data_IF_354651425777
#
_entry.id   IF_354651425777
#
_cell.length_a   1.000
_cell.length_b   1.000
_cell.length_c   1.000
_cell.angle_alpha   90.00
_cell.angle_beta   90.00
_cell.angle_gamma   90.00
#
_symmetry.space_group_name_H-M   'P 1'
#
loop_
_entity.id
_entity.type
_entity.pdbx_description
1 polymer ?
#
# COMPACT_ATOMS: atom_id res chain seq x y z
N UNK A 1 7.53 -44.10 61.62
CA UNK A 1 6.88 -43.92 62.92
C UNK A 1 7.80 -42.16 62.68
N UNK A 2 7.22 -40.87 62.58
CA UNK A 2 5.74 -40.86 62.47
C UNK A 2 5.24 -39.94 60.77
N UNK A 3 4.32 -40.32 60.85
CA UNK A 3 3.37 -39.44 59.80
C UNK A 3 2.55 -39.02 60.66
N UNK A 4 1.90 -37.27 60.69
CA UNK A 4 1.61 -36.78 59.32
C UNK A 4 1.40 -35.06 59.81
N UNK A 5 1.38 -34.03 58.86
CA UNK A 5 0.48 -32.71 58.84
C UNK A 5 0.37 -32.42 57.71
N UNK A 6 -0.26 -32.50 56.48
CA UNK A 6 -1.04 -31.76 55.06
C UNK A 6 -1.44 -30.33 55.69
N UNK A 7 -1.39 -29.38 56.26
CA UNK A 7 -2.24 -28.36 56.71
C UNK A 7 -1.60 -26.84 57.22
N UNK A 8 -0.34 -26.44 56.85
CA UNK A 8 -0.01 -25.73 56.67
C UNK A 8 0.67 -24.66 55.47
N UNK A 9 0.06 -23.49 54.84
CA UNK A 9 0.03 -22.67 53.54
C UNK A 9 1.71 -21.89 54.09
N UNK A 10 2.47 -22.37 53.49
CA UNK A 10 4.08 -21.45 53.39
C UNK A 10 3.69 -20.08 52.79
N UNK A 11 2.99 -19.97 52.06
CA UNK A 11 2.97 -18.82 51.14
C UNK A 11 1.94 -17.33 51.46
N UNK A 12 1.72 -17.68 52.64
CA UNK A 12 0.88 -16.15 53.65
C UNK A 12 2.01 -15.34 54.30
N UNK A 13 2.35 -14.63 53.28
CA UNK A 13 2.63 -12.89 53.63
C UNK A 13 4.30 -12.69 52.85
N UNK A 14 4.05 -11.97 51.37
CA UNK A 14 5.16 -10.93 50.85
C UNK A 14 3.86 -9.88 50.38
N UNK A 15 3.81 -8.88 50.46
CA UNK A 15 3.40 -7.41 50.77
C UNK A 15 3.46 -7.52 48.97
N UNK A 16 2.37 -6.88 48.62
CA UNK A 16 2.43 -5.83 47.22
C UNK A 16 3.54 -5.27 46.76
N UNK A 17 4.01 -4.96 45.64
CA UNK A 17 5.01 -4.09 44.94
C UNK A 17 4.83 -3.06 44.66
N UNK A 18 5.36 -1.86 44.95
CA UNK A 18 4.82 -1.00 44.77
C UNK A 18 4.69 -0.48 43.12
N UNK A 19 3.72 0.56 42.89
CA UNK A 19 2.97 1.01 41.28
C UNK A 19 4.29 1.34 41.05
N UNK A 20 4.99 0.84 39.81
CA UNK A 20 6.03 1.44 39.11
C UNK A 20 5.72 2.88 38.27
N UNK A 21 6.15 3.74 38.41
CA UNK A 21 5.79 5.10 37.89
C UNK A 21 5.14 4.86 36.13
N UNK A 22 3.60 5.21 36.38
CA UNK A 22 3.23 5.00 35.20
C UNK A 22 4.17 6.73 33.80
N UNK A 23 5.00 6.25 33.26
CA UNK A 23 5.10 7.04 31.96
C UNK A 23 4.30 7.20 31.16
N UNK A 24 3.48 7.96 30.65
CA UNK A 24 3.17 8.37 29.48
C UNK A 24 2.45 7.91 28.44
N UNK A 25 1.27 7.28 28.87
CA UNK A 25 0.33 7.06 27.80
C UNK A 25 -0.60 7.89 27.70
N UNK A 26 0.10 9.09 26.58
CA UNK A 26 -0.73 9.90 26.08
C UNK A 26 -0.29 9.94 24.23
N UNK A 27 -1.13 9.92 23.46
CA UNK A 27 -1.30 10.46 22.28
C UNK A 27 -0.75 9.20 21.01
N UNK A 28 -1.69 8.17 20.77
CA UNK A 28 -1.19 7.20 19.87
C UNK A 28 -2.91 7.65 18.44
N UNK A 29 -4.35 7.89 19.77
CA UNK A 29 -5.37 7.60 18.69
C UNK A 29 -5.49 9.08 18.28
N UNK A 30 -4.85 10.25 18.02
CA UNK A 30 -4.91 10.68 17.38
C UNK A 30 -4.46 11.29 16.08
N UNK A 31 -3.58 10.65 15.51
CA UNK A 31 -2.93 10.39 14.34
C UNK A 31 -2.97 9.59 13.38
N UNK A 32 -3.08 9.96 12.45
CA UNK A 32 -3.36 8.75 10.98
C UNK A 32 -2.43 8.58 10.59
N UNK A 33 -1.73 7.50 11.22
CA UNK A 33 -0.77 6.46 11.10
C UNK A 33 -0.77 6.06 9.59
N UNK A 34 0.51 5.40 9.39
CA UNK A 34 0.73 4.38 8.10
C UNK A 34 -0.33 3.28 7.78
N UNK A 35 -0.74 2.82 9.54
CA UNK A 35 -0.43 1.58 9.68
C UNK A 35 -2.29 1.70 9.30
N UNK A 36 -3.20 0.57 8.86
CA UNK A 36 -4.28 0.46 9.10
C UNK A 36 -4.60 -0.23 10.09
N UNK A 37 -5.66 -0.10 11.22
CA UNK A 37 -6.33 -1.41 11.50
C UNK A 37 -7.07 -2.93 10.68
N UNK A 38 -8.27 -3.90 11.59
CA UNK A 38 -8.32 -4.85 11.08
C UNK A 38 -9.82 -4.12 10.55
N UNK A 39 -9.99 -3.39 11.43
CA UNK A 39 -11.82 -2.97 11.16
C UNK A 39 -11.79 -1.58 10.31
N UNK A 40 -10.40 -1.21 9.63
CA UNK A 40 -10.09 -0.19 8.59
C UNK A 40 -10.15 -0.63 7.24
N UNK A 41 -9.69 -2.32 7.08
CA UNK A 41 -9.29 -3.53 6.28
C UNK A 41 -10.57 -3.89 5.29
N UNK A 42 -11.64 -4.37 6.54
CA UNK A 42 -12.76 -4.84 5.92
C UNK A 42 -13.70 -3.74 5.48
N UNK A 43 -13.88 -2.40 5.90
CA UNK A 43 -14.53 -1.25 5.48
C UNK A 43 -13.54 -0.59 4.09
N UNK A 44 -12.38 -0.87 4.33
CA UNK A 44 -11.47 -0.54 2.89
C UNK A 44 -11.99 -1.38 1.56
N UNK A 45 -12.07 -3.20 2.11
CA UNK A 45 -12.44 -4.17 0.87
C UNK A 45 -14.01 -3.33 0.20
N UNK A 46 -14.76 -3.46 1.36
CA UNK A 46 -16.26 -2.47 0.55
C UNK A 46 -15.92 -1.58 -0.48
N UNK A 47 -15.10 -0.45 -0.29
CA UNK A 47 -15.08 0.25 -0.71
C UNK A 47 -14.68 0.63 -2.06
N UNK A 48 -13.55 -0.71 -2.39
CA UNK A 48 -13.20 -0.81 -3.54
C UNK A 48 -13.95 -1.53 -4.70
N UNK A 49 -13.66 -0.58 -5.97
CA UNK A 49 -14.64 -1.04 -6.84
C UNK A 49 -14.52 -2.23 -7.75
N UNK A 50 -15.63 -2.86 -7.98
CA UNK A 50 -15.75 -4.21 -8.30
C UNK A 50 -16.04 -4.01 -10.15
N UNK A 51 -16.02 -3.54 -10.70
CA UNK A 51 -15.95 -3.27 -12.20
C UNK A 51 -15.50 -2.18 -12.51
N UNK A 52 -14.96 -2.12 -13.99
CA UNK A 52 -13.90 -1.12 -14.93
C UNK A 52 -14.94 0.09 -14.87
N UNK A 53 -16.35 0.15 -14.76
CA UNK A 53 -17.35 1.40 -14.73
C UNK A 53 -17.43 1.75 -13.73
N UNK A 54 -16.87 1.24 -12.35
CA UNK A 54 -16.90 1.71 -10.63
C UNK A 54 -16.06 2.40 -10.53
N UNK A 55 -14.27 2.17 -11.23
CA UNK A 55 -13.33 2.60 -11.25
C UNK A 55 -12.98 4.23 -11.68
N UNK A 56 -13.18 4.90 -10.56
CA UNK A 56 -13.27 6.25 -10.94
C UNK A 56 -11.28 6.91 -11.43
N UNK A 57 -11.20 7.61 -12.56
CA UNK A 57 -9.99 8.02 -12.81
C UNK A 57 -9.20 6.87 -13.95
N UNK A 58 -8.29 7.39 -14.37
CA UNK A 58 -7.33 6.21 -15.12
C UNK A 58 -8.08 5.83 -16.05
N UNK A 59 -8.55 6.54 -16.75
CA UNK A 59 -9.01 6.32 -18.13
C UNK A 59 -8.52 6.41 -19.32
N UNK A 60 -7.34 6.32 -19.40
CA UNK A 60 -6.78 5.80 -20.38
C UNK A 60 -6.29 3.83 -20.40
N UNK A 61 -6.06 3.45 -18.95
CA UNK A 61 -6.14 1.91 -18.88
C UNK A 61 -7.12 1.62 -18.52
N UNK A 62 -8.51 2.01 -17.86
CA UNK A 62 -9.67 1.59 -17.96
C UNK A 62 -10.29 1.35 -19.69
N UNK A 63 -9.56 2.51 -20.57
CA UNK A 63 -10.39 2.15 -21.79
C UNK A 63 -9.24 1.00 -22.62
N UNK A 64 -8.19 0.94 -22.53
CA UNK A 64 -7.35 0.12 -22.96
C UNK A 64 -8.21 -1.13 -22.37
N UNK A 65 -7.71 -1.55 -21.11
CA UNK A 65 -8.09 -2.98 -20.57
C UNK A 65 -9.76 -3.12 -21.36
N UNK A 66 -10.88 -2.13 -20.88
CA UNK A 66 -11.89 -2.49 -21.68
C UNK A 66 -11.63 -3.29 -23.11
N UNK A 67 -11.14 -3.06 -24.08
CA UNK A 67 -10.89 -3.31 -25.64
C UNK A 67 -10.23 -4.70 -24.98
N UNK A 68 -9.19 -4.85 -24.15
CA UNK A 68 -8.42 -6.19 -24.48
C UNK A 68 -9.18 -7.28 -23.96
N UNK A 69 -10.06 -6.83 -22.80
CA UNK A 69 -10.79 -7.98 -22.08
C UNK A 69 -11.77 -8.18 -22.93
N UNK A 70 -12.55 -7.33 -24.37
CA UNK A 70 -13.67 -8.13 -24.38
C UNK A 70 -12.83 -8.56 -25.57
N UNK A 71 -11.97 -8.41 -26.29
CA UNK A 71 -11.41 -8.66 -27.76
C UNK A 71 -10.92 -10.63 -27.16
N UNK A 72 -10.13 -10.81 -26.09
CA UNK A 72 -9.97 -11.79 -24.96
C UNK A 72 -11.32 -12.72 -25.07
N UNK A 73 -12.44 -11.83 -24.23
CA UNK A 73 -13.56 -12.87 -24.31
C UNK A 73 -14.21 -13.22 -25.50
N UNK A 74 -14.40 -12.55 -26.20
CA UNK A 74 -14.50 -12.78 -28.06
C UNK A 74 -14.16 -14.27 -28.51
N UNK A 75 -13.18 -14.13 -28.02
CA UNK A 75 -12.27 -15.21 -29.09
C UNK A 75 -12.41 -16.56 -27.64
N UNK A 76 -13.05 -16.38 -26.37
CA UNK A 76 -12.98 -17.28 -25.51
C UNK A 76 -12.18 -17.72 -25.20
N UNK A 77 -10.86 -16.82 -24.90
CA UNK A 77 -9.43 -16.85 -24.50
C UNK A 77 -9.56 -16.11 -23.16
N UNK A 78 -8.19 -16.70 -22.36
CA UNK A 78 -7.72 -16.09 -20.95
C UNK A 78 -7.09 -14.72 -21.90
N UNK A 79 -6.82 -13.00 -20.50
CA UNK A 79 -6.33 -12.20 -21.17
C UNK A 79 -4.89 -12.50 -21.09
N UNK A 80 -3.86 -11.87 -21.48
CA UNK A 80 -2.41 -11.60 -21.81
C UNK A 80 -1.99 -11.31 -20.44
N UNK A 81 -1.04 -11.84 -20.44
CA UNK A 81 -0.60 -11.06 -18.65
C UNK A 81 -0.71 -9.41 -18.86
N UNK A 82 -0.80 -9.22 -17.60
CA UNK A 82 -0.65 -7.70 -17.28
C UNK A 82 0.50 -7.23 -16.25
N UNK A 83 0.94 -6.41 -16.23
CA UNK A 83 1.90 -5.39 -15.03
C UNK A 83 1.27 -4.52 -15.10
N UNK A 84 1.14 -3.91 -13.65
CA UNK A 84 0.51 -2.57 -13.05
C UNK A 84 1.59 -2.19 -12.47
N UNK A 85 2.53 -0.84 -12.83
CA UNK A 85 3.38 -0.21 -12.03
C UNK A 85 2.93 0.95 -11.96
N UNK A 86 3.66 1.72 -10.59
CA UNK A 86 3.11 2.83 -10.32
C UNK A 86 3.29 2.93 -8.38
N UNK A 87 3.36 4.29 -8.18
CA UNK A 87 3.15 4.39 -6.28
C UNK A 87 2.21 3.50 -5.95
N UNK A 88 2.65 3.00 -4.56
CA UNK A 88 1.55 2.94 -3.93
C UNK A 88 0.35 3.73 -3.37
N UNK A 89 -0.71 2.62 -2.98
CA UNK A 89 -1.94 3.28 -2.99
C UNK A 89 -3.10 3.87 -4.46
N UNK A 90 -2.23 3.32 -5.37
CA UNK A 90 -3.08 4.10 -6.92
C UNK A 90 -3.92 3.01 -6.97
N UNK A 91 -4.35 2.03 -6.13
CA UNK A 91 -5.22 1.03 -6.88
C UNK A 91 -4.63 0.01 -7.83
N UNK A 92 -3.62 -0.74 -7.66
CA UNK A 92 -2.77 -1.96 -8.46
C UNK A 92 -3.68 -3.07 -8.17
N UNK A 93 -3.64 -3.64 -6.84
CA UNK A 93 -4.43 -4.45 -6.59
C UNK A 93 -5.98 -4.42 -6.50
N UNK A 94 -6.38 -3.45 -6.63
CA UNK A 94 -8.17 -3.07 -7.14
C UNK A 94 -8.25 -3.35 -8.64
N UNK A 95 -7.57 -3.29 -9.16
CA UNK A 95 -7.60 -3.47 -11.15
C UNK A 95 -7.35 -4.39 -11.21
N UNK A 96 -6.45 -5.10 -10.32
CA UNK A 96 -6.38 -6.60 -10.27
C UNK A 96 -7.75 -7.55 -10.53
N UNK A 97 -8.64 -7.29 -9.31
CA UNK A 97 -9.86 -7.92 -8.73
C UNK A 97 -10.80 -7.25 -10.03
N UNK A 98 -10.62 -5.79 -10.52
CA UNK A 98 -11.56 -5.81 -11.33
C UNK A 98 -11.49 -6.45 -12.62
N UNK A 99 -10.32 -6.54 -13.31
CA UNK A 99 -10.25 -7.47 -13.90
C UNK A 99 -10.42 -8.86 -14.08
N UNK A 100 -10.02 -9.18 -12.75
CA UNK A 100 -10.77 -10.80 -12.66
C UNK A 100 -11.99 -10.60 -12.99
N UNK A 101 -13.15 -10.00 -11.80
CA UNK A 101 -14.15 -9.91 -12.04
C UNK A 101 -14.97 -9.77 -13.66
N UNK A 102 -14.12 -8.99 -14.28
CA UNK A 102 -14.80 -8.58 -15.80
C UNK A 102 -14.11 -9.77 -16.56
N UNK A 103 -13.51 -10.40 -16.45
CA UNK A 103 -12.97 -11.98 -17.15
C UNK A 103 -13.91 -12.98 -16.57
N UNK A 104 -14.72 -12.66 -15.43
CA UNK A 104 -15.94 -13.81 -15.26
C UNK A 104 -15.00 -14.35 -14.53
N UNK A 105 -13.30 -14.32 -13.81
CA UNK A 105 -12.46 -15.73 -13.29
C UNK A 105 -12.19 -15.44 -11.76
N UNK A 106 -11.59 -16.36 -10.94
CA UNK A 106 -11.48 -16.25 -9.92
C UNK A 106 -10.16 -15.37 -9.72
N UNK A 107 -9.91 -14.90 -8.36
CA UNK A 107 -8.45 -14.69 -8.36
C UNK A 107 -7.67 -15.10 -7.00
N UNK A 108 -6.47 -15.55 -7.14
CA UNK A 108 -5.75 -16.10 -6.66
C UNK A 108 -4.73 -14.93 -6.11
N UNK A 109 -4.62 -14.17 -4.85
CA UNK A 109 -3.67 -13.41 -4.19
C UNK A 109 -2.73 -13.77 -3.76
N UNK A 110 -1.69 -13.37 -4.12
CA UNK A 110 0.02 -13.72 -2.96
C UNK A 110 0.70 -12.50 -3.61
N UNK A 111 1.79 -12.68 -3.20
CA UNK A 111 2.82 -11.00 -3.17
C UNK A 111 4.51 -11.92 -3.43
N UNK A 112 5.31 -11.33 -4.22
CA UNK A 112 6.55 -11.69 -4.47
C UNK A 112 7.66 -12.19 -2.80
N UNK A 113 7.36 -11.69 -1.75
CA UNK A 113 8.15 -11.94 -0.70
C UNK A 113 7.44 -13.58 -0.08
N UNK A 114 6.37 -13.18 -0.48
CA UNK A 114 5.20 -14.14 0.21
C UNK A 114 5.76 -15.81 -0.61
N UNK A 115 6.03 -15.71 -1.63
CA UNK A 115 7.02 -16.86 -2.48
C UNK A 115 8.25 -17.11 -2.33
N UNK A 116 8.29 -17.70 -1.15
CA UNK A 116 9.54 -17.97 -1.08
C UNK A 116 10.95 -19.01 -1.53
N UNK A 117 10.44 -20.39 -2.25
CA UNK A 117 10.49 -20.82 -2.78
C UNK A 117 9.46 -21.46 -3.78
N UNK A 118 10.34 -22.46 -4.70
CA UNK A 118 9.81 -22.92 -6.32
C UNK A 118 8.89 -23.84 -5.56
N UNK A 119 8.78 -24.36 -4.90
CA UNK A 119 7.81 -25.41 -4.72
C UNK A 119 6.33 -24.69 -3.72
N UNK A 120 6.40 -23.35 -3.70
CA UNK A 120 5.00 -22.42 -3.22
C UNK A 120 4.45 -22.01 -4.80
N UNK A 121 5.36 -21.27 -5.03
CA UNK A 121 4.98 -20.86 -6.68
C UNK A 121 4.04 -22.34 -7.16
N UNK A 122 5.04 -23.58 -7.31
CA UNK A 122 4.29 -24.64 -8.54
C UNK A 122 2.85 -24.77 -7.72
N UNK A 123 2.94 -25.22 -5.91
CA UNK A 123 1.67 -25.66 -5.25
C UNK A 123 0.53 -24.20 -5.80
N UNK A 124 0.67 -23.41 -6.02
CA UNK A 124 -0.11 -21.93 -6.48
C UNK A 124 -0.57 -22.37 -7.82
N UNK A 125 0.05 -22.43 -8.46
CA UNK A 125 0.19 -22.75 -10.01
C UNK A 125 -0.55 -24.00 -10.76
N UNK A 126 -0.35 -25.49 -9.93
CA UNK A 126 -1.38 -26.37 -9.95
C UNK A 126 -2.51 -26.28 -9.70
N UNK A 127 -2.94 -25.26 -8.95
CA UNK A 127 -4.07 -25.30 -7.96
C UNK A 127 -5.28 -24.52 -8.71
N UNK A 128 -4.63 -23.77 -9.67
CA UNK A 128 -5.27 -22.71 -10.80
C UNK A 128 -6.25 -23.31 -11.49
N UNK A 129 -7.32 -22.57 -11.60
CA UNK A 129 -8.76 -23.32 -12.77
C UNK A 129 -8.26 -22.87 -13.97
N UNK A 130 -8.78 -23.37 -15.23
CA UNK A 130 -8.62 -22.84 -16.18
C UNK A 130 -9.62 -21.43 -16.33
N UNK A 131 -8.70 -20.47 -17.17
CA UNK A 131 -9.21 -18.98 -16.95
C UNK A 131 -8.78 -18.47 -15.76
N UNK A 132 -8.58 -18.53 -14.65
CA UNK A 132 -8.06 -18.01 -13.08
C UNK A 132 -6.99 -16.97 -13.62
N UNK A 133 -6.80 -15.66 -12.89
CA UNK A 133 -6.19 -14.79 -12.46
C UNK A 133 -5.26 -15.15 -11.47
N UNK A 134 -3.93 -15.01 -11.98
CA UNK A 134 -3.12 -15.21 -10.47
C UNK A 134 -2.47 -13.92 -10.22
N UNK A 135 -2.16 -13.39 -9.22
CA UNK A 135 -2.22 -11.64 -8.75
C UNK A 135 -1.09 -12.01 -7.54
N UNK A 136 0.34 -11.54 -8.45
CA UNK A 136 1.22 -11.41 -7.86
C UNK A 136 1.62 -9.45 -7.10
N UNK A 137 1.27 -9.24 -6.26
CA UNK A 137 1.82 -8.36 -5.70
C UNK A 137 3.24 -7.91 -5.32
N UNK A 138 3.95 -7.35 -5.54
CA UNK A 138 5.41 -6.69 -5.53
C UNK A 138 6.37 -7.99 -5.96
N UNK A 139 5.75 -8.06 -7.27
CA UNK A 139 5.98 -8.93 -7.73
C UNK A 139 8.01 -9.11 -8.39
N UNK A 140 8.38 -7.90 -8.31
CA UNK A 140 9.84 -7.78 -8.11
C UNK A 140 10.80 -8.22 -6.92
N UNK A 141 10.26 -8.25 -6.03
CA UNK A 141 10.73 -8.99 -5.28
C UNK A 141 10.71 -10.84 -4.99
N UNK A 142 10.23 -11.41 -6.39
CA UNK A 142 10.25 -12.76 -6.31
C UNK A 142 11.89 -13.09 -6.42
N UNK A 143 12.24 -14.29 -6.06
CA UNK A 143 13.76 -14.61 -5.70
C UNK A 143 13.69 -15.20 -7.51
N UNK A 144 15.58 -15.26 -7.89
CA UNK A 144 15.81 -15.24 -9.15
C UNK A 144 15.23 -16.66 -9.48
N UNK A 145 15.48 -17.80 -8.42
CA UNK A 145 14.68 -19.17 -8.16
C UNK A 145 13.34 -19.55 -8.91
N UNK A 146 12.75 -18.64 -8.39
CA UNK A 146 10.93 -18.75 -8.40
C UNK A 146 10.91 -18.38 -9.63
N UNK A 147 11.44 -16.73 -9.99
CA UNK A 147 11.05 -16.09 -11.35
C UNK A 147 11.60 -17.25 -12.40
N UNK A 148 12.07 -17.85 -12.73
CA UNK A 148 13.32 -18.50 -13.25
C UNK A 148 12.55 -19.64 -13.78
N UNK A 149 11.30 -20.29 -13.19
CA UNK A 149 10.01 -21.01 -12.80
C UNK A 149 8.87 -20.65 -13.70
N UNK A 150 8.39 -19.34 -13.23
CA UNK A 150 7.50 -18.52 -13.90
C UNK A 150 7.28 -18.38 -14.78
N UNK A 151 8.54 -18.48 -16.15
CA UNK A 151 8.83 -18.17 -17.35
C UNK A 151 8.51 -19.03 -18.29
N UNK A 152 8.12 -20.24 -17.76
CA UNK A 152 7.94 -21.43 -18.86
C UNK A 152 6.08 -21.55 -18.14
N UNK A 153 6.01 -21.09 -17.21
CA UNK A 153 4.51 -21.33 -16.91
C UNK A 153 3.22 -20.49 -17.55
N UNK A 154 4.33 -18.97 -18.21
CA UNK A 154 3.47 -17.55 -18.85
C UNK A 154 3.64 -18.09 -19.63
N UNK A 155 4.49 -18.56 -20.56
CA UNK A 155 5.15 -18.73 -22.30
C UNK A 155 4.42 -20.30 -22.60
N UNK A 156 4.52 -21.17 -21.92
CA UNK A 156 4.23 -22.59 -22.50
C UNK A 156 2.52 -23.28 -21.67
N UNK A 157 2.41 -22.54 -20.30
CA UNK A 157 1.70 -22.76 -19.37
C UNK A 157 2.00 -24.51 -18.81
N UNK A 158 3.31 -24.70 -18.72
CA UNK A 158 3.85 -25.88 -18.15
C UNK A 158 4.93 -25.37 -16.78
N UNK A 159 4.88 -26.47 -16.16
CA UNK A 159 5.89 -26.31 -15.06
C UNK A 159 7.15 -27.66 -15.60
N UNK A 160 8.41 -27.35 -15.09
CA UNK A 160 9.31 -28.48 -15.02
C UNK A 160 9.70 -28.36 -13.68
N UNK A 161 9.55 -29.61 -13.34
CA UNK A 161 9.78 -30.08 -11.64
C UNK A 161 10.99 -30.94 -11.48
N UNK A 162 12.10 -30.98 -10.89
CA UNK A 162 13.16 -32.25 -10.76
C UNK A 162 12.86 -32.70 -9.76
N UNK A 163 12.73 -33.97 -10.24
CA UNK A 163 12.51 -34.80 -9.22
C UNK A 163 13.85 -35.73 -9.03
N UNK A 164 14.18 -35.92 -7.76
CA UNK A 164 15.20 -36.67 -7.13
C UNK A 164 16.78 -35.76 -6.80
N UNK A 165 17.59 -36.68 -6.95
CA UNK A 165 18.98 -35.88 -6.29
C UNK A 165 19.68 -36.55 -6.96
N UNK A 166 21.31 -35.86 -7.42
CA UNK A 166 22.31 -35.97 -8.09
C UNK A 166 22.11 -36.25 -9.63
N UNK A 167 23.20 -37.48 -9.84
CA UNK A 167 22.56 -37.98 -11.61
C UNK A 167 21.54 -38.83 -11.33
N UNK A 168 20.45 -39.12 -10.94
CA UNK A 168 19.69 -40.16 -10.72
C UNK A 168 18.33 -39.11 -11.01
N UNK A 169 18.81 -37.90 -10.66
CA UNK A 169 17.33 -36.84 -11.06
C UNK A 169 16.61 -36.80 -12.24
N UNK A 170 15.74 -36.67 -12.56
CA UNK A 170 14.66 -36.67 -13.67
C UNK A 170 13.58 -35.28 -13.93
N UNK A 171 13.85 -34.96 -14.88
CA UNK A 171 12.96 -33.69 -14.85
C UNK A 171 11.38 -34.30 -15.74
N UNK A 172 10.34 -33.36 -15.13
CA UNK A 172 8.86 -33.84 -15.06
C UNK A 172 8.23 -32.58 -15.84
N UNK A 173 8.07 -32.62 -16.98
CA UNK A 173 7.01 -31.35 -16.90
C UNK A 173 5.52 -31.82 -16.74
N UNK A 174 4.78 -30.59 -16.27
CA UNK A 174 3.81 -30.49 -16.30
C UNK A 174 2.79 -29.51 -16.47
N UNK A 175 1.78 -29.87 -17.48
CA UNK A 175 1.10 -29.09 -18.44
C UNK A 175 0.19 -28.50 -16.86
N UNK A 176 -0.12 -27.17 -17.06
CA UNK A 176 -0.81 -26.39 -15.94
C UNK A 176 -2.13 -25.42 -17.09
N UNK A 177 -3.33 -25.55 -15.91
CA UNK A 177 -4.17 -24.19 -16.90
C UNK A 177 -3.63 -23.16 -17.21
N UNK A 178 -4.73 -22.82 -18.91
CA UNK A 178 -4.31 -21.98 -18.95
C UNK A 178 -4.87 -20.33 -17.90
N UNK A 179 -3.81 -19.50 -17.65
CA UNK A 179 -4.62 -18.32 -16.44
C UNK A 179 -3.69 -17.16 -17.29
N UNK A 180 -3.94 -16.18 -16.40
CA UNK A 180 -3.84 -14.54 -16.88
C UNK A 180 -3.01 -14.22 -15.59
N UNK A 181 -1.66 -14.30 -15.63
CA UNK A 181 -0.93 -13.33 -14.81
C UNK A 181 -0.96 -11.97 -14.46
N UNK A 182 -1.35 -11.62 -13.11
CA UNK A 182 -1.11 -9.92 -13.12
C UNK A 182 0.09 -9.60 -12.13
N UNK A 183 0.87 -9.20 -12.72
CA UNK A 183 1.66 -8.33 -11.64
C UNK A 183 1.32 -6.75 -10.75
N UNK A 184 2.03 -6.47 -9.60
CA UNK A 184 2.06 -5.28 -9.50
C UNK A 184 3.45 -4.90 -8.79
N UNK A 185 3.76 -3.94 -9.51
CA UNK A 185 5.13 -3.29 -8.71
C UNK A 185 5.04 -1.69 -8.07
N UNK A 186 5.71 -1.38 -7.54
CA UNK A 186 5.92 0.06 -6.83
C UNK A 186 7.27 0.55 -7.91
N UNK A 187 8.03 -0.40 -8.44
CA UNK A 187 9.75 -0.13 -8.68
C UNK A 187 9.48 -0.66 -10.00
N UNK A 188 8.96 -0.29 -11.06
CA UNK A 188 9.24 -1.07 -12.74
C UNK A 188 10.58 -1.07 -13.13
N UNK A 189 11.37 -0.12 -12.67
CA UNK A 189 13.32 -0.33 -12.94
C UNK A 189 13.71 -1.75 -12.45
N UNK A 190 13.37 -2.03 -11.33
CA UNK A 190 13.12 -3.47 -11.00
C UNK A 190 13.12 -4.82 -11.72
N UNK A 191 12.06 -4.68 -12.23
CA UNK A 191 11.74 -5.82 -12.79
C UNK A 191 12.79 -6.78 -14.14
N UNK A 192 13.20 -7.98 -13.83
CA UNK A 192 14.19 -8.19 -15.04
C UNK A 192 13.69 -8.12 -16.29
N UNK A 193 14.43 -7.45 -17.18
CA UNK A 193 13.80 -7.82 -18.83
C UNK A 193 13.06 -9.58 -19.32
N UNK A 194 13.91 -10.08 -18.85
CA UNK A 194 13.11 -11.81 -18.72
C UNK A 194 11.69 -11.61 -18.30
N UNK A 195 11.16 -11.03 -17.67
CA UNK A 195 9.77 -11.22 -16.70
C UNK A 195 9.55 -10.50 -17.56
N UNK A 196 10.22 -9.14 -17.87
CA UNK A 196 9.03 -7.90 -18.00
C UNK A 196 8.32 -7.86 -19.46
N UNK A 197 9.63 -8.84 -20.32
CA UNK A 197 9.06 -9.09 -21.86
C UNK A 197 8.15 -10.01 -22.49
N UNK A 198 7.72 -10.76 -20.97
CA UNK A 198 6.71 -11.76 -21.26
C UNK A 198 5.12 -10.97 -20.55
N UNK A 199 4.85 -10.21 -20.03
CA UNK A 199 4.29 -9.21 -20.40
C UNK A 199 3.50 -8.58 -21.36
N UNK A 200 2.49 -9.51 -22.05
CA UNK A 200 1.72 -8.94 -23.31
C UNK A 200 1.04 -7.35 -23.03
N UNK A 201 0.92 -7.15 -21.66
CA UNK A 201 0.11 -5.91 -21.27
C UNK A 201 0.92 -5.24 -20.12
N UNK A 202 1.11 -3.71 -20.34
CA UNK A 202 1.82 -3.07 -19.27
C UNK A 202 1.41 -1.52 -19.43
N UNK A 203 0.89 -1.75 -18.13
CA UNK A 203 0.06 -0.19 -17.39
C UNK A 203 1.04 0.43 -16.13
N UNK A 204 0.95 2.00 -16.68
CA UNK A 204 1.82 2.82 -15.28
C UNK A 204 0.85 3.59 -14.87
N UNK A 205 0.07 3.42 -13.36
CA UNK A 205 -0.81 4.23 -13.20
C UNK A 205 0.10 5.57 -12.30
N UNK A 206 -0.66 6.72 -13.05
CA UNK A 206 -0.39 8.06 -12.52
C UNK A 206 -0.82 8.26 -10.84
N UNK A 207 -0.32 9.49 -10.49
CA UNK A 207 -1.44 10.16 -9.64
C UNK A 207 -2.91 10.87 -9.85
N UNK A 208 -3.88 10.26 -9.24
CA UNK A 208 -5.12 11.01 -9.34
C UNK A 208 -5.01 12.16 -9.27
N UNK A 209 -6.00 12.94 -10.53
CA UNK A 209 -6.52 14.75 -10.33
C UNK A 209 -6.83 14.77 -8.82
N UNK A 210 -7.48 16.42 -8.19
CA UNK A 210 -8.42 17.00 -7.45
C UNK A 210 -10.11 15.97 -7.68
N UNK A 211 -10.26 16.27 -8.99
CA UNK A 211 -11.30 15.85 -9.22
C UNK A 211 -11.73 14.44 -9.38
N UNK A 212 -10.76 13.56 -9.49
CA UNK A 212 -11.08 12.09 -9.92
C UNK A 212 -10.94 11.58 -8.20
N UNK A 213 -10.15 12.23 -8.00
CA UNK A 213 -10.17 11.80 -6.10
C UNK A 213 -11.78 12.45 -5.24
N UNK A 214 -11.36 13.71 -5.52
CA UNK A 214 -13.27 14.33 -4.45
C UNK A 214 -14.91 12.95 -5.40
N UNK A 215 -14.58 12.63 -6.63
CA UNK A 215 -15.87 11.33 -7.16
C UNK A 215 -15.37 10.48 -6.44
N UNK A 216 -13.73 9.89 -5.74
CA UNK A 216 -13.91 8.51 -5.24
C UNK A 216 -14.47 8.86 -3.92
N UNK A 217 -13.99 10.33 -3.37
CA UNK A 217 -14.52 10.58 -1.68
C UNK A 217 -16.43 10.61 -1.97
N UNK A 218 -16.97 11.19 -2.99
CA UNK A 218 -18.29 11.02 -3.15
C UNK A 218 -19.05 9.75 -2.67
N UNK A 219 -18.69 9.02 -4.11
CA UNK A 219 -19.01 7.66 -4.10
C UNK A 219 -18.80 6.70 -2.81
N UNK A 220 -17.43 6.93 -1.86
CA UNK A 220 -16.93 6.27 -0.74
C UNK A 220 -18.34 7.02 0.25
N UNK A 221 -18.11 7.89 0.23
CA UNK A 221 -19.34 8.40 1.52
C UNK A 221 -20.70 8.12 1.35
N UNK A 222 -20.96 7.63 -0.04
CA UNK A 222 -22.45 7.49 0.16
C UNK A 222 -22.09 5.88 -0.07
N UNK A 223 -21.30 4.59 -0.46
CA UNK A 223 -21.16 3.51 0.54
C UNK A 223 -21.20 3.69 2.03
N UNK A 224 -20.84 4.51 2.44
CA UNK A 224 -20.37 4.53 4.22
C UNK A 224 -21.85 5.39 4.43
N UNK A 225 -22.76 5.58 3.77
CA UNK A 225 -24.25 6.09 4.48
C UNK A 225 -24.11 7.61 4.79
N UNK A 226 -22.89 8.37 4.67
CA UNK A 226 -22.82 9.84 4.58
C UNK A 226 -22.67 10.32 3.67
N UNK A 227 -23.52 11.90 4.15
CA UNK A 227 -23.95 12.64 3.41
C UNK A 227 -22.60 13.81 3.23
N UNK A 228 -21.73 13.76 2.29
CA UNK A 228 -21.23 15.23 1.86
C UNK A 228 -21.22 15.74 0.40
N UNK A 229 -21.09 17.01 0.56
CA UNK A 229 -20.75 17.95 -0.09
C UNK A 229 -19.67 18.05 -1.26
N UNK A 230 -19.97 18.41 -2.61
CA UNK A 230 -18.91 18.32 -3.56
C UNK A 230 -17.31 19.65 -2.67
N UNK A 231 -17.70 20.15 -2.28
CA UNK A 231 -16.73 20.94 -1.76
C UNK A 231 -15.55 20.45 -0.77
N UNK A 232 -16.26 19.61 0.39
CA UNK A 232 -15.55 19.10 1.28
C UNK A 232 -14.94 18.01 0.81
N UNK A 233 -15.52 17.06 -0.62
CA UNK A 233 -15.01 16.18 -1.03
C UNK A 233 -13.77 16.35 -1.85
N UNK A 234 -13.60 17.95 -2.52
CA UNK A 234 -12.62 18.55 -3.17
C UNK A 234 -10.96 19.02 -1.99
N UNK A 235 -12.24 19.11 -0.72
CA UNK A 235 -11.10 19.60 0.36
C UNK A 235 -10.53 18.36 0.78
N UNK A 236 -10.93 17.28 1.15
CA UNK A 236 -10.13 16.01 1.39
C UNK A 236 -9.27 15.61 -0.12
N UNK A 237 -9.50 15.47 -0.90
CA UNK A 237 -9.02 15.29 -2.04
C UNK A 237 -7.85 15.92 -2.45
N UNK A 238 -7.78 17.34 -2.40
CA UNK A 238 -6.56 18.08 -1.72
C UNK A 238 -5.74 17.41 -1.32
N UNK A 239 -6.02 17.26 -0.11
CA UNK A 239 -4.85 17.11 1.05
C UNK A 239 -4.30 15.28 1.01
N UNK A 240 -5.30 14.75 -0.10
CA UNK A 240 -5.07 12.89 -0.08
C UNK A 240 -4.18 12.22 -0.86
N UNK A 241 -3.01 13.24 -1.44
CA UNK A 241 -1.34 12.89 -1.80
C UNK A 241 -1.47 12.63 -3.35
N UNK A 242 -2.55 12.92 -4.22
CA UNK A 242 -2.81 11.94 -5.27
C UNK A 242 -3.39 10.44 -5.21
N UNK A 243 -3.80 10.23 -3.80
CA UNK A 243 -3.86 8.69 -4.00
C UNK A 243 -5.14 8.26 -3.14
N UNK A 244 -5.62 7.50 -3.96
CA UNK A 244 -7.14 6.80 -3.69
C UNK A 244 -7.56 6.28 -2.47
N UNK A 245 -5.95 5.36 -1.80
CA UNK A 245 -6.01 4.90 -0.58
C UNK A 245 -5.46 5.76 0.52
N UNK A 246 -5.30 7.00 1.01
CA UNK A 246 -5.13 8.11 1.66
C UNK A 246 -6.81 9.02 1.52
N UNK A 247 -7.31 8.85 0.35
CA UNK A 247 -8.55 9.77 0.19
C UNK A 247 -9.36 9.08 1.02
N UNK A 248 -9.65 8.26 0.77
CA UNK A 248 -10.75 6.95 1.52
C UNK A 248 -10.06 6.99 3.23
N UNK A 249 -9.16 6.86 3.70
CA UNK A 249 -8.47 6.95 4.92
C UNK A 249 -8.43 8.27 5.60
N UNK A 250 -8.69 9.57 5.13
CA UNK A 250 -8.87 11.08 5.23
C UNK A 250 -10.92 10.94 5.54
N UNK A 251 -11.24 10.36 4.38
CA UNK A 251 -13.05 10.30 4.35
C UNK A 251 -13.88 9.85 5.73
N UNK A 252 -13.17 8.63 6.12
CA UNK A 252 -13.14 8.07 7.23
C UNK A 252 -13.14 8.73 8.32
N UNK A 253 -12.17 8.99 8.62
CA UNK A 253 -11.20 10.02 9.80
C UNK A 253 -12.44 11.56 9.86
N UNK A 254 -12.52 12.20 9.08
CA UNK A 254 -13.63 13.16 8.80
C UNK A 254 -14.94 13.06 9.28
N UNK A 255 -15.20 12.01 8.53
CA UNK A 255 -16.84 10.92 8.73
C UNK A 255 -16.42 10.80 10.70
N UNK A 256 -15.60 10.28 11.36
CA UNK A 256 -15.68 9.68 12.41
C UNK A 256 -15.64 10.98 13.52
N UNK A 257 -15.10 12.35 12.81
CA UNK A 257 -15.06 13.35 13.73
C UNK A 257 -16.27 14.20 13.26
N UNK A 258 -16.99 13.98 12.61
CA UNK A 258 -18.43 14.26 11.79
C UNK A 258 -19.37 14.07 12.96
N UNK A 259 -19.28 12.44 13.13
CA UNK A 259 -20.51 11.69 13.74
C UNK A 259 -20.38 12.15 15.37
N UNK A 260 -19.58 12.91 15.73
CA UNK A 260 -19.29 13.04 17.36
C UNK A 260 -19.39 14.69 17.22
N UNK A 261 -19.01 15.36 16.41
CA UNK A 261 -19.05 17.02 16.65
C UNK A 261 -19.90 17.73 15.67
N UNK A 262 -20.26 16.90 14.52
CA UNK A 262 -21.16 17.79 13.20
C UNK A 262 -22.28 17.27 12.73
N UNK A 263 -23.12 16.80 13.88
CA UNK A 263 -24.65 15.93 13.92
C UNK A 263 -23.87 15.30 13.14
N UNK A 264 -23.48 14.51 12.20
CA UNK A 264 -23.11 13.44 11.22
C UNK A 264 -22.89 13.78 10.01
N UNK A 265 -23.21 15.24 9.29
CA UNK A 265 -23.18 15.52 8.13
C UNK A 265 -21.45 15.91 7.87
N UNK A 266 -21.02 15.99 6.59
CA UNK A 266 -19.63 16.25 6.41
C UNK A 266 -20.09 17.25 5.94
N UNK A 267 -20.19 18.40 5.85
CA UNK A 267 -19.56 19.85 5.28
C UNK A 267 -18.73 20.64 5.17
N UNK A 268 -18.07 21.72 4.37
CA UNK A 268 -17.01 22.25 4.47
C UNK A 268 -16.10 22.64 5.53
N UNK A 269 -16.72 23.62 6.43
CA UNK A 269 -16.19 23.53 7.78
C UNK A 269 -15.63 22.59 9.34
N UNK A 270 -16.63 21.64 8.74
CA UNK A 270 -16.16 20.42 9.37
C UNK A 270 -14.93 19.44 9.08
N UNK A 271 -14.79 19.66 7.50
CA UNK A 271 -14.16 19.13 7.05
C UNK A 271 -12.64 20.04 7.38
N UNK A 272 -12.61 20.81 7.23
CA UNK A 272 -11.22 21.62 7.58
C UNK A 272 -10.96 21.99 9.16
N UNK A 273 -12.05 21.74 10.04
CA UNK A 273 -11.67 21.10 11.93
C UNK A 273 -10.83 19.36 11.36
N UNK A 274 -11.89 19.12 10.92
CA UNK A 274 -11.08 17.57 11.44
C UNK A 274 -9.94 17.33 10.67
N UNK A 275 -9.63 18.20 9.77
CA UNK A 275 -8.33 17.55 9.28
C UNK A 275 -6.76 18.24 10.10
N UNK A 276 -7.55 19.84 10.31
CA UNK A 276 -6.92 20.43 11.21
C UNK A 276 -6.63 19.51 12.67
N UNK A 277 -7.72 19.00 13.30
CA UNK A 277 -7.49 18.20 14.47
C UNK A 277 -6.68 17.04 14.01
N UNK A 278 -6.34 16.32 12.96
CA UNK A 278 -5.99 15.21 12.74
C UNK A 278 -4.50 15.90 12.28
N UNK A 279 -4.02 16.67 12.28
CA UNK A 279 -2.72 17.74 11.92
C UNK A 279 -2.44 17.16 10.77
N UNK A 280 -3.04 17.54 9.28
CA UNK A 280 -3.27 17.37 8.26
C UNK A 280 -3.37 18.83 8.13
N UNK A 281 -1.83 19.20 6.72
CA UNK A 281 -1.80 20.40 6.30
C UNK A 281 -2.15 20.88 5.08
N UNK A 282 -2.19 21.99 4.64
CA UNK A 282 -2.74 21.99 3.45
C UNK A 282 -2.30 21.25 2.07
N UNK A 283 -0.81 20.61 2.09
CA UNK A 283 0.12 20.29 1.18
C UNK A 283 -0.70 18.40 1.44
N UNK A 284 -1.54 18.44 2.45
CA UNK A 284 -1.46 16.97 3.23
C UNK A 284 -0.61 15.82 3.89
N UNK A 285 0.48 16.58 4.45
CA UNK A 285 1.03 16.07 5.11
C UNK A 285 0.63 16.12 6.49
N UNK A 286 1.17 15.08 6.89
CA UNK A 286 0.73 14.73 8.45
C UNK A 286 1.75 15.06 9.42
N UNK A 287 1.47 14.89 10.74
CA UNK A 287 2.53 15.24 12.22
C UNK A 287 4.10 14.87 11.83
N UNK A 288 4.17 12.97 10.97
CA UNK A 288 5.33 12.68 11.06
C UNK A 288 6.24 13.15 9.60
N UNK A 289 5.44 13.64 8.82
CA UNK A 289 5.95 14.36 7.30
C UNK A 289 6.95 15.48 7.91
N UNK A 290 5.57 16.68 8.11
CA UNK A 290 6.26 17.84 9.39
C UNK A 290 7.29 17.49 10.13
N UNK A 291 7.33 16.68 11.24
CA UNK A 291 8.76 16.32 12.28
C UNK A 291 9.91 15.78 11.37
N UNK A 292 9.69 15.02 10.29
CA UNK A 292 11.08 14.85 8.77
C UNK A 292 11.54 16.36 8.88
N UNK A 293 10.34 17.03 7.99
CA UNK A 293 10.95 18.44 7.72
C UNK A 293 11.44 19.45 8.75
N UNK A 294 10.90 18.96 9.87
CA UNK A 294 11.16 19.78 11.03
C UNK A 294 12.80 19.46 11.38
N UNK A 295 13.09 18.24 11.24
CA UNK A 295 14.05 17.46 12.18
C UNK A 295 15.76 17.81 10.88
N UNK A 296 15.12 17.94 9.69
CA UNK A 296 15.89 18.02 8.66
C UNK A 296 16.48 20.20 8.60
N UNK A 297 15.45 20.78 8.63
CA UNK A 297 15.07 22.19 9.12
C UNK A 297 15.62 22.68 10.10
N UNK A 298 15.41 22.17 11.31
CA UNK A 298 15.84 22.87 12.40
C UNK A 298 16.95 22.03 12.87
N UNK A 299 16.89 20.73 13.30
CA UNK A 299 18.13 19.95 13.81
C UNK A 299 19.45 20.15 12.74
N UNK A 300 19.10 19.52 12.03
CA UNK A 300 19.99 19.61 10.99
C UNK A 300 20.87 20.80 9.30
N UNK A 301 19.77 21.95 10.01
CA UNK A 301 19.83 23.33 9.41
C UNK A 301 20.15 23.20 7.85
N UNK A 302 19.23 22.08 7.48
CA UNK A 302 19.42 22.16 5.60
C UNK A 302 20.71 21.08 5.33
N UNK A 303 21.44 20.51 6.22
CA UNK A 303 22.80 19.72 5.69
C UNK A 303 22.63 18.12 5.63
N UNK A 304 23.04 17.58 4.70
CA UNK A 304 22.49 16.24 4.24
C UNK A 304 22.76 15.25 5.52
N UNK A 305 21.74 14.41 5.51
CA UNK A 305 21.28 13.56 6.63
C UNK A 305 21.31 12.10 6.09
N UNK A 306 21.76 11.10 6.35
CA UNK A 306 21.72 9.85 5.88
C UNK A 306 20.52 8.85 6.40
N UNK A 307 19.84 8.44 5.84
CA UNK A 307 18.23 7.61 6.24
C UNK A 307 18.44 7.22 7.60
N UNK A 308 19.47 6.79 7.95
CA UNK A 308 19.55 6.06 9.47
C UNK A 308 19.45 7.07 10.50
N UNK A 309 20.49 7.44 9.88
CA UNK A 309 20.64 9.11 11.24
C UNK A 309 18.94 9.69 11.02
N UNK A 310 18.68 10.11 9.59
CA UNK A 310 16.92 10.52 9.98
C UNK A 310 16.19 10.02 10.62
N UNK A 311 15.81 8.23 10.18
CA UNK A 311 15.06 7.77 10.68
C UNK A 311 15.49 7.30 12.03
N UNK A 312 16.19 7.27 12.56
CA UNK A 312 16.54 7.25 14.32
C UNK A 312 16.39 8.59 14.95
N UNK A 313 16.44 9.51 14.41
CA UNK A 313 15.82 11.14 15.04
C UNK A 313 14.18 11.46 15.31
N UNK A 314 13.77 10.92 14.15
CA UNK A 314 12.22 10.89 14.37
C UNK A 314 11.51 9.33 14.82
N UNK A 315 12.53 8.67 14.96
CA UNK A 315 12.28 7.50 15.66
C UNK A 315 11.18 6.30 15.02
N UNK A 316 11.94 6.34 13.08
CA UNK A 316 11.04 5.64 12.35
C UNK A 316 12.54 4.66 11.79
N UNK A 317 11.57 3.23 11.26
CA UNK A 317 12.76 2.25 10.51
C UNK A 317 12.95 2.93 9.29
N UNK A 318 14.28 2.72 9.27
CA UNK A 318 14.63 3.49 7.55
C UNK A 318 13.63 2.98 6.58
N UNK A 319 13.53 1.67 6.23
CA UNK A 319 12.78 0.98 5.43
C UNK A 319 11.39 1.69 4.92
N UNK A 320 10.28 2.18 6.15
CA UNK A 320 9.41 2.94 6.35
C UNK A 320 9.64 4.48 5.93
N UNK A 321 10.59 5.03 5.95
CA UNK A 321 11.12 6.28 5.67
C UNK A 321 11.25 6.15 4.07
N UNK A 322 12.12 5.24 3.30
CA UNK A 322 12.48 5.47 2.39
C UNK A 322 11.07 4.77 1.71
N UNK A 323 10.00 3.95 1.80
CA UNK A 323 9.31 3.64 1.14
C UNK A 323 7.87 4.01 1.53
N UNK A 324 7.46 4.44 2.55
CA UNK A 324 6.02 5.61 2.69
C UNK A 324 6.12 6.90 2.77
N UNK A 325 6.99 7.75 3.30
CA UNK A 325 7.21 9.13 3.74
C UNK A 325 8.05 9.88 2.48
N UNK A 326 9.21 9.34 2.13
CA UNK A 326 9.99 10.21 0.99
C UNK A 326 9.47 10.41 -0.32
N UNK A 327 9.02 9.62 -0.28
CA UNK A 327 8.08 9.82 -2.19
C UNK A 327 7.49 10.75 -2.79
N UNK A 328 6.76 10.97 -1.52
CA UNK A 328 5.95 12.33 -1.33
C UNK A 328 6.62 13.16 -1.17
N UNK A 329 7.21 13.32 0.06
CA UNK A 329 8.18 14.69 0.13
C UNK A 329 9.24 15.27 -1.14
N UNK A 330 9.38 13.77 -1.73
CA UNK A 330 10.55 14.39 -2.79
C UNK A 330 9.87 14.67 -4.00
N UNK A 331 8.38 14.03 -4.07
CA UNK A 331 7.84 14.65 -5.16
C UNK A 331 7.10 15.86 -5.10
N UNK A 332 6.84 16.72 -3.59
CA UNK A 332 6.94 17.90 -3.75
C UNK A 332 7.98 18.72 -3.65
N UNK A 333 9.00 18.20 -3.90
CA UNK A 333 10.44 19.25 -3.47
C UNK A 333 10.66 19.57 -2.41
N UNK A 334 10.10 19.02 -1.57
CA UNK A 334 10.49 19.52 -0.16
C UNK A 334 11.68 19.03 0.54
N UNK A 335 11.90 17.52 0.08
CA UNK A 335 13.60 17.24 0.26
C UNK A 335 14.17 16.85 -1.16
N UNK A 336 15.20 16.32 -1.20
CA UNK A 336 16.44 15.73 -2.39
C UNK A 336 16.99 15.08 -2.24
N UNK A 337 17.11 14.00 -2.54
CA UNK A 337 18.73 12.87 -2.56
C UNK A 337 19.63 13.37 -3.17
N UNK A 338 21.15 13.39 -1.92
CA UNK A 338 22.25 13.54 -2.38
C UNK A 338 22.72 12.21 -2.21
N UNK A 339 24.50 12.10 -2.58
CA UNK A 339 24.74 10.90 -2.26
C UNK A 339 25.40 10.90 -1.33
N UNK A 340 25.19 12.38 -0.43
CA UNK A 340 25.57 12.67 1.00
C UNK A 340 24.46 12.33 1.93
N UNK A 341 23.54 12.40 1.64
CA UNK A 341 22.12 12.14 2.39
C UNK A 341 20.58 13.07 1.65
N UNK A 342 19.93 12.74 2.76
CA UNK A 342 18.41 13.86 2.48
C UNK A 342 18.68 15.36 2.85
N UNK A 343 18.34 16.04 1.84
CA UNK A 343 18.80 17.62 2.34
C UNK A 343 17.11 18.41 1.97
N UNK A 344 17.10 19.04 3.14
CA UNK A 344 15.68 20.24 2.84
C UNK A 344 15.84 20.98 2.10
N UNK A 345 14.80 20.97 1.09
CA UNK A 345 14.86 22.32 -0.27
C UNK A 345 14.61 23.82 0.92
N UNK A 346 14.62 24.76 0.05
CA UNK A 346 14.10 26.24 0.05
C UNK A 346 12.38 25.91 0.61
N UNK A 347 11.94 25.02 -0.71
CA UNK A 347 10.21 25.17 -0.45
C UNK A 347 10.06 24.40 0.74
N UNK A 348 10.67 23.41 1.78
CA UNK A 348 10.60 23.22 3.12
C UNK A 348 11.21 23.77 3.91
N UNK A 349 11.55 24.87 3.92
CA UNK A 349 11.74 25.95 4.56
C UNK A 349 11.14 27.45 4.75
N UNK A 350 10.24 27.54 3.49
CA UNK A 350 9.53 28.68 3.05
C UNK A 350 7.79 27.72 3.62
N UNK A 351 7.90 26.16 3.68
CA UNK A 351 6.81 25.85 4.41
C UNK A 351 6.63 25.96 5.51
N UNK A 352 7.38 25.59 6.35
CA UNK A 352 7.83 25.87 7.74
C UNK A 352 7.90 27.07 8.24
N UNK A 353 8.42 28.35 7.66
CA UNK A 353 8.35 29.36 7.74
C UNK A 353 9.61 29.96 8.74
N UNK A 354 10.82 29.03 8.24
CA UNK A 354 11.87 29.50 9.01
C UNK A 354 13.18 29.77 7.54
N UNK A 355 13.38 30.90 7.84
CA UNK A 355 15.13 31.39 6.85
C UNK A 355 15.50 30.16 6.56
N UNK A 356 16.25 29.54 5.44
CA UNK A 356 16.85 29.00 5.45
C UNK A 356 18.63 29.43 5.85
N UNK A 357 19.55 28.74 5.59
CA UNK A 357 21.12 29.62 6.42
C UNK A 357 21.38 29.85 4.87
N UNK A 358 22.43 31.12 5.15
CA UNK A 358 22.91 31.54 4.13
C UNK A 358 24.23 31.03 2.93
N UNK A 359 23.92 29.50 3.46
CA UNK A 359 25.16 28.61 2.55
C UNK A 359 24.36 27.53 2.37
N UNK A 360 23.03 27.41 1.85
CA UNK A 360 22.49 26.52 1.95
C UNK A 360 21.46 25.92 0.64
#
# INVERSE_FOLDING_TARGET
MWEADDSVDLWADAAPPHPSSAAGGHENGRFVTGNLTTEDLDVERSLRPQRLDDYCGQDHIKQSLRILIEAAKSRGECLDHVIFSGPPGLGKTTLAAVVANEMGAQIKTTSGPAIARTGDLAAILTNLQPGDVLFIDEIHRLNRQVEEILYPAMEDFALDIVIGKGPAARSIRLDIPHFTLVGATTRSGMLTGPLRDRFGISFRLDYYSIADLADIVVRSATILGVEIDHESACEIASRSRGTPRLANRLLKRVRDYAQVRGEGHIDYPITREALSFFEIDELGLDWMDIRILETLVKTFRGRPVGLTTLASAVGEDPNTMEDVYEPYLLQRGLIVRTPQGRVATAVAFDHLGIEPPADA
#
